data_IF_823587815607
#
_entry.id   IF_823587815607
#
_cell.length_a   1.000
_cell.length_b   1.000
_cell.length_c   1.000
_cell.angle_alpha   90.00
_cell.angle_beta   90.00
_cell.angle_gamma   90.00
#
_symmetry.space_group_name_H-M   'P 1'
#
loop_
_entity.id
_entity.type
_entity.pdbx_description
1 polymer ?
#
# COMPACT_ATOMS: atom_id res chain seq x y z
N UNK A 1 14.63 19.06 -47.52
CA UNK A 1 15.46 18.00 -46.70
C UNK A 1 15.05 17.52 -45.78
N UNK A 2 14.95 16.14 -46.06
CA UNK A 2 14.26 14.85 -45.03
C UNK A 2 15.10 14.37 -44.47
N UNK A 3 15.34 14.65 -42.72
CA UNK A 3 16.38 14.06 -42.29
C UNK A 3 16.16 12.22 -42.46
N UNK A 4 17.55 11.44 -42.24
CA UNK A 4 17.89 10.38 -42.74
C UNK A 4 17.89 9.68 -41.68
N UNK A 5 17.29 10.13 -40.59
CA UNK A 5 17.68 9.07 -39.30
C UNK A 5 16.26 8.55 -38.75
N UNK A 6 15.29 8.72 -39.44
CA UNK A 6 13.68 7.90 -39.29
C UNK A 6 13.61 6.64 -39.72
N UNK A 7 14.22 6.59 -40.71
CA UNK A 7 14.05 5.37 -41.18
C UNK A 7 14.57 3.67 -40.94
N UNK A 8 15.73 4.18 -39.74
CA UNK A 8 16.87 3.36 -39.51
C UNK A 8 16.35 2.64 -38.00
N UNK A 9 15.44 3.70 -37.56
CA UNK A 9 15.19 2.82 -35.64
C UNK A 9 14.08 1.75 -36.50
N UNK A 10 13.17 1.86 -37.55
CA UNK A 10 12.15 1.07 -37.73
C UNK A 10 12.53 -0.62 -38.18
N UNK A 11 13.58 -0.40 -38.38
CA UNK A 11 14.34 -1.83 -38.76
C UNK A 11 15.00 -2.87 -38.01
N UNK A 12 14.93 -2.19 -36.12
CA UNK A 12 15.82 -2.70 -35.26
C UNK A 12 14.77 -4.25 -34.86
N UNK A 13 15.39 -5.23 -34.51
CA UNK A 13 14.69 -5.95 -34.07
C UNK A 13 14.20 -5.87 -32.79
N UNK A 14 12.87 -6.07 -32.05
CA UNK A 14 12.67 -5.78 -31.12
C UNK A 14 13.40 -6.26 -29.83
N UNK A 15 13.51 -7.66 -30.31
CA UNK A 15 14.21 -8.61 -29.70
C UNK A 15 15.60 -7.86 -28.76
N UNK A 16 16.11 -6.88 -29.81
CA UNK A 16 17.74 -6.26 -29.54
C UNK A 16 17.26 -5.19 -27.97
N UNK A 17 15.71 -5.13 -27.38
CA UNK A 17 15.82 -3.59 -26.69
C UNK A 17 15.07 -4.46 -25.39
N UNK A 18 15.61 -4.60 -24.31
CA UNK A 18 14.80 -4.68 -23.22
C UNK A 18 13.13 -3.63 -23.24
N UNK A 19 12.14 -4.46 -22.75
CA UNK A 19 11.06 -4.00 -22.18
C UNK A 19 11.35 -2.62 -21.48
N UNK A 20 10.46 -1.76 -21.96
CA UNK A 20 11.06 -0.73 -20.69
C UNK A 20 10.54 -0.56 -19.46
N UNK A 21 9.54 -1.31 -19.46
CA UNK A 21 8.85 -2.12 -17.93
C UNK A 21 10.14 -2.72 -17.44
N UNK A 22 10.65 -3.25 -17.46
CA UNK A 22 11.80 -4.33 -17.53
C UNK A 22 13.50 -3.68 -17.06
N UNK A 23 13.38 -2.69 -17.68
CA UNK A 23 13.98 -1.43 -17.18
C UNK A 23 13.77 -0.75 -16.35
N UNK A 24 12.89 -0.53 -16.13
CA UNK A 24 12.62 0.73 -14.49
C UNK A 24 12.61 -0.41 -13.33
N UNK A 25 11.86 -1.11 -13.82
CA UNK A 25 12.28 -2.85 -12.63
C UNK A 25 13.60 -2.98 -12.30
N UNK A 26 14.64 -2.72 -13.36
CA UNK A 26 15.96 -2.75 -12.86
C UNK A 26 16.48 -1.53 -12.27
N UNK A 27 16.39 -0.62 -12.40
CA UNK A 27 15.77 1.00 -12.06
C UNK A 27 15.83 0.89 -10.41
N UNK A 28 14.18 0.88 -10.10
CA UNK A 28 14.15 0.13 -8.64
C UNK A 28 14.20 -0.82 -8.17
N UNK A 29 15.01 -1.66 -8.96
CA UNK A 29 15.95 -2.36 -7.76
C UNK A 29 17.42 -2.26 -7.24
N UNK A 30 18.14 -1.06 -8.40
CA UNK A 30 19.32 0.11 -8.02
C UNK A 30 18.69 0.53 -6.53
N UNK A 31 17.57 1.19 -6.48
CA UNK A 31 17.08 1.68 -5.32
C UNK A 31 17.08 0.75 -3.94
N UNK A 32 16.65 -0.14 -3.97
CA UNK A 32 16.69 -1.32 -2.97
C UNK A 32 18.21 -1.87 -2.86
N UNK A 33 19.53 -1.49 -3.75
CA UNK A 33 20.68 -2.20 -3.83
C UNK A 33 21.44 -0.62 -2.60
N UNK A 34 21.25 0.76 -2.69
CA UNK A 34 21.37 1.36 -1.80
C UNK A 34 20.66 1.13 -0.18
N UNK A 35 20.03 0.44 -0.44
CA UNK A 35 18.76 0.44 1.19
C UNK A 35 19.51 -1.01 1.67
N UNK A 36 19.91 -1.93 0.95
CA UNK A 36 20.76 -2.99 1.34
C UNK A 36 22.43 -2.65 1.77
N UNK A 37 23.11 -1.79 1.41
CA UNK A 37 24.59 -1.24 1.07
C UNK A 37 24.71 -0.46 3.14
N UNK A 38 25.17 -1.04 3.34
CA UNK A 38 25.70 -0.96 4.94
C UNK A 38 26.47 0.19 5.18
N UNK A 39 27.42 0.49 4.06
CA UNK A 39 28.05 1.89 3.80
C UNK A 39 27.21 3.23 4.19
N UNK A 40 25.87 2.83 3.87
CA UNK A 40 24.77 4.12 3.52
C UNK A 40 23.94 4.04 5.24
N UNK A 41 24.48 4.75 5.55
CA UNK A 41 23.50 5.59 7.26
C UNK A 41 22.01 4.80 7.16
N UNK A 42 21.78 4.02 8.80
CA UNK A 42 20.66 3.39 8.24
C UNK A 42 19.38 3.87 8.36
N UNK A 43 19.23 4.94 8.64
CA UNK A 43 18.40 5.86 8.55
C UNK A 43 17.86 5.79 6.91
N UNK A 44 18.96 6.53 6.23
CA UNK A 44 18.92 6.83 4.98
C UNK A 44 18.41 5.13 4.08
N UNK A 45 19.27 4.54 4.67
CA UNK A 45 18.31 2.77 4.21
C UNK A 45 17.03 2.82 4.14
N UNK A 46 16.56 2.95 5.96
CA UNK A 46 15.33 3.09 6.11
C UNK A 46 14.63 3.79 4.83
N UNK A 47 14.86 5.24 4.68
CA UNK A 47 13.95 6.15 3.32
C UNK A 47 14.48 5.16 1.99
N UNK A 48 15.65 4.77 2.01
CA UNK A 48 15.20 3.84 0.81
C UNK A 48 14.46 2.97 0.23
N UNK A 49 14.04 2.40 1.23
CA UNK A 49 13.09 0.83 1.64
C UNK A 49 11.86 2.03 1.18
N UNK A 50 11.26 3.10 1.81
CA UNK A 50 10.19 3.90 1.50
C UNK A 50 10.34 4.21 0.07
N UNK A 51 11.24 4.75 -0.82
CA UNK A 51 11.19 5.36 -1.88
C UNK A 51 11.23 3.92 -2.67
N UNK A 52 11.52 2.82 -2.67
CA UNK A 52 11.66 1.57 -3.42
C UNK A 52 10.01 1.30 -3.40
N UNK A 53 9.17 1.37 -2.56
CA UNK A 53 7.75 0.93 -2.48
C UNK A 53 7.01 2.47 -2.71
N UNK A 54 7.20 3.37 -2.58
CA UNK A 54 6.67 4.16 -3.40
C UNK A 54 6.61 3.81 -5.32
N UNK A 55 7.97 3.87 -5.28
CA UNK A 55 8.27 4.12 -6.99
C UNK A 55 7.35 2.51 -7.15
N UNK A 56 6.99 1.45 -6.76
CA UNK A 56 6.51 0.24 -6.56
C UNK A 56 5.38 0.37 -7.26
N UNK A 57 4.67 0.98 -6.30
CA UNK A 57 3.35 1.73 -6.04
C UNK A 57 2.77 2.44 -7.64
N UNK A 58 4.05 3.88 -7.67
CA UNK A 58 3.08 4.44 -9.04
C UNK A 58 3.67 3.38 -10.37
N UNK A 59 4.33 2.47 -10.21
CA UNK A 59 4.98 1.81 -11.48
C UNK A 59 3.43 0.35 -11.82
N UNK A 60 3.02 0.20 -10.46
CA UNK A 60 1.31 -0.74 -11.13
C UNK A 60 0.67 0.26 -11.05
N UNK A 61 0.35 1.68 -10.80
CA UNK A 61 -0.38 2.59 -11.23
C UNK A 61 -0.85 2.52 -12.68
N UNK A 62 0.17 2.96 -13.12
CA UNK A 62 0.67 3.71 -14.57
C UNK A 62 0.88 2.11 -15.79
N UNK A 63 2.14 2.03 -15.33
CA UNK A 63 2.73 1.12 -16.25
C UNK A 63 1.70 -0.29 -16.22
N UNK A 64 1.28 -1.33 -15.24
CA UNK A 64 0.91 -2.34 -15.28
C UNK A 64 -0.30 -1.99 -15.49
N UNK A 65 -1.34 -1.12 -15.48
CA UNK A 65 -2.36 -0.74 -15.46
C UNK A 65 -2.54 -0.42 -17.14
N UNK A 66 -1.25 0.20 -17.92
CA UNK A 66 -1.43 0.35 -19.26
C UNK A 66 -1.22 -0.85 -20.00
N UNK A 67 -0.62 -1.74 -19.75
CA UNK A 67 -0.49 -3.53 -19.99
C UNK A 67 -1.75 -4.26 -19.86
N UNK A 68 -2.46 -4.24 -18.54
CA UNK A 68 -3.79 -4.95 -18.48
C UNK A 68 -5.02 -4.27 -19.73
N UNK A 69 -5.01 -3.06 -19.69
CA UNK A 69 -5.76 -2.20 -21.13
C UNK A 69 -5.66 -2.98 -22.23
N UNK A 70 -3.97 -3.22 -22.25
CA UNK A 70 -3.63 -3.63 -23.53
C UNK A 70 -4.08 -5.10 -23.82
N UNK A 71 -4.19 -6.11 -22.50
CA UNK A 71 -4.88 -6.93 -22.78
C UNK A 71 -5.87 -7.13 -23.28
N UNK A 72 -6.55 -6.17 -22.75
CA UNK A 72 -8.21 -6.14 -22.44
C UNK A 72 -8.58 -5.76 -24.19
N UNK A 73 -7.98 -4.73 -24.64
CA UNK A 73 -8.46 -4.13 -25.90
C UNK A 73 -8.17 -5.01 -26.86
N UNK A 74 -6.77 -5.66 -27.25
CA UNK A 74 -5.98 -5.84 -27.88
C UNK A 74 -6.47 -7.95 -28.08
N UNK A 75 -6.24 -8.31 -29.27
CA UNK A 75 -6.54 -9.69 -30.03
C UNK A 75 -5.25 -10.25 -30.31
N UNK A 76 -5.02 -11.88 -30.71
CA UNK A 76 -4.11 -12.05 -31.55
C UNK A 76 -3.09 -11.94 -30.77
N UNK A 77 -1.89 -12.31 -31.28
CA UNK A 77 -0.08 -12.07 -31.03
C UNK A 77 -0.07 -10.93 -29.99
N UNK A 78 -0.60 -9.65 -30.20
CA UNK A 78 -0.53 -8.27 -29.32
C UNK A 78 -0.58 -8.66 -28.14
N UNK A 79 -2.14 -9.23 -28.11
CA UNK A 79 -2.76 -9.32 -27.13
C UNK A 79 -1.54 -10.92 -25.63
N UNK A 80 -1.35 -11.31 -26.77
CA UNK A 80 -0.16 -12.66 -25.82
C UNK A 80 1.06 -12.24 -25.46
N UNK A 81 1.96 -11.15 -26.70
CA UNK A 81 3.16 -10.50 -25.76
C UNK A 81 2.56 -9.82 -24.65
N UNK A 82 1.31 -9.25 -24.93
CA UNK A 82 1.20 -8.25 -23.44
C UNK A 82 0.85 -9.27 -22.38
N UNK A 83 0.08 -10.28 -21.86
CA UNK A 83 0.12 -11.52 -21.25
C UNK A 83 1.74 -12.15 -20.86
N UNK A 84 2.53 -12.24 -21.48
CA UNK A 84 3.91 -12.55 -21.22
C UNK A 84 4.55 -11.63 -20.30
N UNK A 85 4.67 -10.38 -21.29
CA UNK A 85 5.08 -9.20 -20.41
C UNK A 85 4.90 -8.86 -19.34
N UNK A 86 3.28 -9.26 -18.77
CA UNK A 86 3.14 -8.40 -17.31
C UNK A 86 3.67 -10.44 -16.84
N UNK A 87 3.54 -11.75 -16.76
CA UNK A 87 4.11 -12.38 -16.24
C UNK A 87 5.36 -12.56 -15.76
N UNK A 88 6.27 -11.53 -16.54
CA UNK A 88 7.61 -11.50 -16.55
C UNK A 88 7.73 -10.58 -15.27
N UNK A 89 7.02 -9.71 -15.42
CA UNK A 89 7.07 -8.29 -14.33
C UNK A 89 6.48 -8.81 -13.20
N UNK A 90 5.66 -9.62 -12.87
CA UNK A 90 5.02 -10.19 -11.95
C UNK A 90 6.26 -11.04 -11.30
N UNK A 91 6.68 -12.28 -11.90
CA UNK A 91 8.18 -12.91 -11.41
C UNK A 91 9.35 -11.99 -11.03
N UNK A 92 9.80 -10.93 -12.05
CA UNK A 92 10.79 -9.83 -11.39
C UNK A 92 9.80 -8.88 -10.49
N UNK A 93 8.92 -8.72 -9.56
CA UNK A 93 8.01 -8.53 -8.68
C UNK A 93 8.27 -8.95 -7.24
N UNK A 94 7.91 -10.17 -7.21
CA UNK A 94 7.94 -11.42 -6.17
C UNK A 94 9.31 -11.54 -6.20
N UNK A 95 10.61 -11.63 -6.84
CA UNK A 95 11.77 -11.45 -6.25
C UNK A 95 12.44 -10.53 -5.63
N UNK A 96 11.74 -8.77 -6.54
CA UNK A 96 12.11 -7.74 -5.76
C UNK A 96 11.83 -8.01 -4.37
N UNK A 97 10.38 -8.30 -4.04
CA UNK A 97 9.47 -7.90 -2.53
C UNK A 97 10.45 -9.04 -1.82
N UNK A 98 10.91 -10.39 -2.31
CA UNK A 98 11.42 -11.01 -1.59
C UNK A 98 12.75 -9.92 -0.80
N UNK A 99 13.81 -9.62 -1.88
CA UNK A 99 14.67 -8.97 -1.30
C UNK A 99 15.05 -7.62 -0.38
N UNK A 100 13.43 -7.15 -0.84
CA UNK A 100 13.07 -6.40 0.28
C UNK A 100 12.75 -6.31 1.85
N UNK A 101 12.10 -7.73 1.68
CA UNK A 101 11.79 -7.91 3.12
C UNK A 101 12.74 -8.50 3.61
N UNK A 102 13.95 -9.43 2.93
CA UNK A 102 15.16 -9.28 3.70
C UNK A 102 16.08 -8.16 4.43
N UNK A 103 15.81 -6.79 3.21
CA UNK A 103 16.91 -5.66 3.77
C UNK A 103 15.92 -4.86 4.50
N UNK A 104 14.59 -4.88 4.44
CA UNK A 104 14.07 -4.10 5.43
C UNK A 104 14.27 -4.75 7.16
N UNK A 105 14.20 -6.39 7.49
CA UNK A 105 14.70 -6.98 8.38
C UNK A 105 16.00 -6.73 8.65
N UNK A 106 16.96 -6.53 7.99
CA UNK A 106 18.63 -5.96 8.58
C UNK A 106 18.56 -4.39 8.86
N UNK A 107 17.58 -3.84 7.94
CA UNK A 107 17.73 -2.29 8.93
C UNK A 107 17.14 -2.32 10.00
N UNK A 108 15.99 -3.06 10.11
CA UNK A 108 15.17 -3.08 11.30
C UNK A 108 15.88 -3.49 12.64
N UNK A 109 16.92 -4.45 12.27
CA UNK A 109 17.99 -5.18 13.37
C UNK A 109 19.18 -4.09 13.41
N UNK A 110 19.29 -3.27 12.41
CA UNK A 110 20.49 -2.57 12.72
C UNK A 110 20.00 -1.10 13.78
N UNK A 111 18.64 -0.43 13.35
CA UNK A 111 17.76 0.60 14.17
C UNK A 111 18.09 0.22 15.58
N UNK A 112 17.86 -1.16 15.88
CA UNK A 112 17.46 -1.93 17.39
C UNK A 112 19.16 -1.58 17.91
N UNK A 113 20.24 -1.92 17.48
CA UNK A 113 21.33 -1.63 17.63
C UNK A 113 21.74 -0.95 18.16
N UNK A 114 21.53 0.56 17.08
CA UNK A 114 21.62 1.75 17.49
C UNK A 114 21.03 2.21 18.35
N UNK A 115 20.22 1.64 19.56
CA UNK A 115 19.08 2.32 20.16
C UNK A 115 17.86 2.92 19.77
N UNK A 116 17.54 2.65 18.67
CA UNK A 116 16.14 2.89 18.13
C UNK A 116 15.10 1.83 17.87
N UNK A 117 14.32 1.68 18.42
CA UNK A 117 13.11 0.77 18.54
C UNK A 117 11.85 1.27 17.79
N UNK A 118 11.31 0.51 16.87
CA UNK A 118 10.23 -0.01 16.46
C UNK A 118 9.44 -0.73 17.06
N UNK A 119 8.37 -0.68 17.93
CA UNK A 119 7.91 -1.63 18.85
C UNK A 119 6.15 -1.98 18.21
N UNK A 120 5.64 -2.99 18.24
CA UNK A 120 4.34 -3.12 17.83
C UNK A 120 3.59 -3.49 19.48
N UNK A 121 2.36 -3.44 18.87
CA UNK A 121 0.98 -3.33 20.32
C UNK A 121 1.13 -4.33 20.98
N UNK A 122 2.11 -5.63 20.84
CA UNK A 122 2.10 -6.78 21.87
C UNK A 122 3.48 -6.51 22.61
N UNK A 123 4.37 -5.67 21.91
CA UNK A 123 5.79 -5.42 22.68
C UNK A 123 5.23 -4.36 23.76
N UNK A 124 4.16 -3.39 24.04
CA UNK A 124 4.12 -2.52 24.77
C UNK A 124 3.76 -2.76 26.24
N UNK A 125 4.78 -2.21 27.19
CA UNK A 125 4.64 -2.19 28.60
C UNK A 125 3.35 -1.62 28.99
N UNK A 126 2.77 -1.77 29.99
CA UNK A 126 1.80 -1.34 30.88
C UNK A 126 1.84 0.20 30.98
N UNK A 127 2.98 1.09 31.57
CA UNK A 127 2.92 2.37 31.42
C UNK A 127 2.73 2.84 29.55
N UNK A 128 3.37 2.35 28.85
CA UNK A 128 3.91 3.04 27.57
C UNK A 128 2.19 2.68 26.88
N UNK A 129 1.99 1.60 27.12
CA UNK A 129 -0.17 1.28 26.76
C UNK A 129 -0.68 2.53 27.29
N UNK A 130 -1.27 2.83 28.70
CA UNK A 130 -1.43 3.66 28.86
C UNK A 130 -1.22 5.09 28.75
N UNK A 131 0.39 5.75 27.90
CA UNK A 131 0.23 6.84 26.95
C UNK A 131 -0.19 6.58 25.68
N UNK A 132 -0.05 5.49 25.16
CA UNK A 132 -0.76 5.23 23.53
C UNK A 132 -1.96 5.43 24.00
N UNK A 133 -3.15 4.68 25.21
CA UNK A 133 -4.34 5.20 24.94
C UNK A 133 -4.93 6.41 25.14
N UNK A 134 -4.43 7.19 25.59
CA UNK A 134 -4.24 8.63 26.18
C UNK A 134 -3.96 9.84 24.74
N UNK A 135 -2.83 9.27 23.95
CA UNK A 135 -2.91 9.71 22.37
C UNK A 135 -3.40 9.65 21.91
N UNK A 136 -3.92 7.99 21.81
CA UNK A 136 -5.37 7.79 20.41
C UNK A 136 -6.52 8.36 20.63
N UNK A 137 -6.98 8.61 22.45
CA UNK A 137 -8.21 9.50 22.81
C UNK A 137 -8.03 10.78 22.23
N UNK A 138 -6.97 11.48 22.13
CA UNK A 138 -6.68 12.86 22.36
C UNK A 138 -6.11 13.28 20.92
N UNK A 139 -5.09 11.93 20.16
CA UNK A 139 -5.01 12.76 18.22
C UNK A 139 -5.86 11.46 17.34
N UNK A 140 -5.40 10.61 17.82
CA UNK A 140 -6.00 9.34 16.45
C UNK A 140 -7.44 9.35 16.42
N UNK A 141 -8.42 8.84 17.81
CA UNK A 141 -9.69 8.68 17.61
C UNK A 141 -10.70 10.10 16.98
N UNK A 142 -10.10 11.05 17.16
CA UNK A 142 -11.22 12.20 16.00
C UNK A 142 -10.85 12.15 14.69
N UNK A 143 -9.83 11.53 14.48
CA UNK A 143 -9.24 11.58 13.14
C UNK A 143 -9.89 10.48 12.34
N UNK A 144 -10.39 9.63 13.06
CA UNK A 144 -10.92 8.14 12.60
C UNK A 144 -12.26 7.83 11.88
N UNK A 145 -12.46 7.52 10.76
CA UNK A 145 -14.10 7.26 10.10
C UNK A 145 -14.18 5.67 10.13
N UNK A 146 -14.23 4.65 10.60
CA UNK A 146 -14.76 3.78 10.59
C UNK A 146 -15.61 3.59 9.27
N UNK A 147 -15.81 2.54 8.64
CA UNK A 147 -16.81 2.05 7.36
C UNK A 147 -17.23 0.95 7.95
N UNK A 148 -18.71 1.12 8.42
CA UNK A 148 -18.94 -0.68 8.61
C UNK A 148 -19.37 -1.52 7.16
N UNK A 149 -18.83 -2.73 7.28
CA UNK A 149 -18.84 -3.60 6.04
C UNK A 149 -20.40 -4.28 6.49
N UNK A 150 -21.84 -3.79 5.59
CA UNK A 150 -22.35 -4.49 5.79
C UNK A 150 -23.49 -4.80 4.58
N UNK A 151 -24.36 -5.88 4.26
CA UNK A 151 -24.88 -6.30 2.78
C UNK A 151 -25.46 -5.17 2.06
N UNK A 152 -25.92 -4.04 3.01
CA UNK A 152 -26.63 -2.93 2.27
C UNK A 152 -26.76 -1.79 2.46
N UNK A 153 -24.93 -1.69 3.00
CA UNK A 153 -24.29 -0.39 2.14
C UNK A 153 -23.27 -0.45 1.52
N UNK A 154 -23.40 0.29 0.33
CA UNK A 154 -22.08 0.79 -0.20
C UNK A 154 -21.11 1.31 -0.17
N UNK A 155 -19.67 0.37 0.34
CA UNK A 155 -18.59 0.88 0.39
C UNK A 155 -17.96 2.51 -0.26
N UNK A 156 -17.88 3.57 0.78
CA UNK A 156 -18.06 4.99 0.03
C UNK A 156 -16.30 4.31 -0.83
N UNK A 157 -16.09 5.35 -2.04
CA UNK A 157 -14.60 5.30 -2.41
C UNK A 157 -13.39 6.05 -1.92
N UNK A 158 -12.74 4.30 -1.40
CA UNK A 158 -11.63 4.91 -0.68
C UNK A 158 -10.59 5.88 -1.56
N UNK A 159 -9.78 6.18 -1.04
CA UNK A 159 -8.49 6.96 -1.15
C UNK A 159 -7.54 6.03 -2.11
N UNK A 160 -6.79 6.63 -2.84
CA UNK A 160 -5.63 5.75 -3.61
C UNK A 160 -4.59 5.61 -2.98
N UNK A 161 -3.97 4.73 -2.75
CA UNK A 161 -2.00 5.09 -2.02
C UNK A 161 -2.21 5.35 -0.70
N UNK A 162 -3.44 5.62 -0.36
CA UNK A 162 -3.92 5.32 1.55
C UNK A 162 -3.80 3.55 1.98
N UNK A 163 -3.07 3.82 3.46
CA UNK A 163 -2.89 2.90 4.38
C UNK A 163 -4.56 2.50 4.93
N UNK A 164 -4.93 1.17 4.93
CA UNK A 164 -6.48 0.98 5.17
C UNK A 164 -6.22 -0.07 6.83
N UNK A 165 -6.89 -0.29 7.18
CA UNK A 165 -6.82 -1.10 7.85
C UNK A 165 -8.66 -2.03 7.97
N UNK A 166 -8.46 -3.10 7.63
CA UNK A 166 -9.69 -4.44 7.31
C UNK A 166 -9.88 -4.91 9.06
N UNK A 167 -10.83 -4.45 9.75
CA UNK A 167 -11.57 -5.10 10.83
C UNK A 167 -11.98 -6.27 10.82
N UNK A 168 -11.96 -7.36 11.73
CA UNK A 168 -12.39 -8.57 12.07
C UNK A 168 -13.21 -8.10 13.25
N UNK A 169 -14.14 -8.24 13.63
CA UNK A 169 -15.08 -8.13 15.22
C UNK A 169 -15.92 -9.65 15.62
N UNK A 170 -15.51 -9.96 16.34
CA UNK A 170 -16.59 -11.32 16.71
C UNK A 170 -17.68 -9.99 18.12
N UNK A 171 -18.89 -10.67 17.68
CA UNK A 171 -19.70 -9.51 18.54
C UNK A 171 -20.84 -10.97 19.10
N UNK A 172 -21.48 -11.00 20.07
CA UNK A 172 -22.75 -11.77 20.72
C UNK A 172 -23.39 -12.50 19.05
N UNK A 173 -23.90 -10.77 18.75
CA UNK A 173 -24.66 -10.99 17.14
C UNK A 173 -23.74 -11.40 16.04
N UNK A 174 -23.05 -12.18 15.95
CA UNK A 174 -21.98 -12.70 15.28
C UNK A 174 -20.96 -11.74 14.58
N UNK A 175 -20.02 -12.25 13.40
CA UNK A 175 -18.91 -11.37 12.79
C UNK A 175 -19.51 -10.04 12.35
N UNK A 176 -18.69 -9.46 12.72
CA UNK A 176 -18.66 -7.80 11.84
C UNK A 176 -17.48 -7.49 11.83
N UNK A 177 -17.84 -6.68 10.74
CA UNK A 177 -16.29 -6.29 9.39
C UNK A 177 -16.66 -4.65 9.22
N UNK A 178 -14.76 -4.16 9.33
CA UNK A 178 -15.13 -2.54 8.96
C UNK A 178 -13.51 -2.11 8.46
N UNK A 179 -13.35 -1.24 7.83
CA UNK A 179 -12.29 -0.40 6.70
C UNK A 179 -12.67 0.81 7.55
N UNK A 180 -11.41 1.27 8.14
CA UNK A 180 -10.91 2.55 8.37
C UNK A 180 -9.83 2.95 7.72
N UNK A 181 -9.52 4.20 7.36
CA UNK A 181 -8.26 4.66 6.81
C UNK A 181 -7.28 5.12 7.99
N UNK A 182 -5.87 5.05 7.83
CA UNK A 182 -4.88 5.09 9.00
C UNK A 182 -4.81 6.98 8.76
N UNK A 183 -4.74 7.34 9.57
CA UNK A 183 -4.79 8.89 9.36
C UNK A 183 -3.30 9.52 8.93
N UNK A 184 -2.42 8.84 8.47
CA UNK A 184 -0.73 9.28 8.70
C UNK A 184 -0.58 10.45 8.46
N UNK A 185 -1.33 11.42 7.66
CA UNK A 185 -1.39 12.83 7.27
C UNK A 185 -1.80 13.74 8.20
N UNK A 186 -2.72 13.58 8.90
CA UNK A 186 -2.92 14.07 10.07
C UNK A 186 -2.31 13.97 11.10
N UNK A 187 -1.79 12.58 11.73
CA UNK A 187 -0.93 12.44 12.98
C UNK A 187 -0.21 11.96 12.49
N UNK A 188 0.66 11.86 11.70
CA UNK A 188 1.59 10.96 11.38
C UNK A 188 1.82 9.66 11.83
N UNK A 189 2.91 8.60 11.30
CA UNK A 189 3.12 7.83 10.77
C UNK A 189 3.89 7.36 12.17
N UNK A 190 4.81 7.55 12.73
CA UNK A 190 5.71 6.97 14.24
C UNK A 190 5.17 8.18 15.37
N UNK A 191 4.63 7.59 15.98
CA UNK A 191 4.53 8.11 17.47
C UNK A 191 5.77 7.81 18.11
N UNK A 192 6.15 8.53 18.70
CA UNK A 192 7.57 8.28 19.77
C UNK A 192 6.58 7.88 21.59
N UNK A 193 6.72 7.09 21.78
CA UNK A 193 6.25 6.87 23.02
C UNK A 193 7.67 6.88 24.52
N UNK A 194 6.94 7.18 25.29
CA UNK A 194 8.25 7.31 26.70
C UNK A 194 8.70 5.95 26.68
N UNK A 195 9.74 5.84 27.15
CA UNK A 195 11.24 4.78 27.21
C UNK A 195 10.92 3.97 28.88
N UNK A 196 10.98 3.02 29.01
CA UNK A 196 11.47 2.87 30.84
C UNK A 196 12.26 3.67 30.91
N UNK A 197 12.56 3.81 32.51
CA UNK A 197 13.36 4.22 33.61
C UNK A 197 14.84 4.00 33.08
N UNK A 198 15.10 2.97 32.50
CA UNK A 198 16.48 2.59 32.59
C UNK A 198 16.82 1.96 31.00
N UNK A 199 15.91 2.28 29.77
CA UNK A 199 16.37 2.64 28.67
C UNK A 199 17.06 3.60 28.23
N UNK A 200 18.19 2.87 27.23
CA UNK A 200 18.70 4.07 26.60
C UNK A 200 17.95 4.11 24.85
N UNK A 201 18.25 5.09 24.21
CA UNK A 201 17.80 5.29 22.75
C UNK A 201 16.00 5.70 22.39
N UNK A 202 16.04 5.87 21.38
CA UNK A 202 14.38 6.18 21.11
C UNK A 202 13.40 4.82 20.81
N UNK A 203 12.42 5.43 21.15
CA UNK A 203 10.83 4.38 20.99
C UNK A 203 10.09 4.74 20.44
N UNK A 204 9.51 3.89 19.52
CA UNK A 204 8.47 4.68 18.43
C UNK A 204 7.58 3.46 18.05
N UNK A 205 6.38 3.90 18.19
CA UNK A 205 5.64 2.75 17.26
C UNK A 205 4.57 3.19 16.32
N UNK A 206 4.09 2.16 15.40
CA UNK A 206 3.39 3.33 14.36
C UNK A 206 2.01 3.27 14.31
N UNK A 207 1.61 3.79 13.59
CA UNK A 207 0.00 4.54 13.95
C UNK A 207 -0.38 3.68 13.65
N UNK A 208 -0.86 2.33 12.49
CA UNK A 208 -1.89 1.21 12.83
C UNK A 208 -1.40 0.56 13.83
N UNK A 209 -0.19 0.54 14.90
CA UNK A 209 -0.37 -0.26 15.96
C UNK A 209 -1.04 0.26 17.04
N UNK A 210 -0.95 2.05 17.28
CA UNK A 210 -1.40 2.19 18.17
C UNK A 210 -3.02 2.40 18.15
N UNK A 211 -3.38 2.44 16.95
CA UNK A 211 -4.86 1.79 16.59
C UNK A 211 -5.31 0.41 16.83
N UNK A 212 -4.34 -0.13 16.44
CA UNK A 212 -4.67 -1.84 17.03
C UNK A 212 -4.68 -2.02 18.61
N UNK A 213 -3.55 -1.18 19.06
CA UNK A 213 -3.72 -1.23 20.60
C UNK A 213 -4.86 -0.90 21.07
N UNK A 214 -5.85 -0.19 20.62
CA UNK A 214 -6.84 0.77 21.31
C UNK A 214 -8.41 0.52 20.18
N UNK A 215 -8.39 -0.71 19.63
CA UNK A 215 -9.03 -1.17 18.53
C UNK A 215 -10.71 -1.29 19.46
N UNK A 216 -11.10 -1.75 20.64
CA UNK A 216 -11.93 -2.02 21.05
C UNK A 216 -12.73 -0.56 21.78
N UNK A 217 -12.15 0.37 21.85
CA UNK A 217 -12.12 2.06 21.57
C UNK A 217 -12.76 2.58 20.50
N UNK A 218 -12.58 1.92 19.68
CA UNK A 218 -13.22 3.14 18.21
C UNK A 218 -14.19 2.66 17.66
N UNK A 219 -14.64 1.09 18.25
CA UNK A 219 -16.15 0.68 18.46
C UNK A 219 -17.34 1.07 19.61
N UNK A 220 -16.68 1.45 20.71
CA UNK A 220 -17.39 1.62 22.13
C UNK A 220 -18.51 2.60 21.48
N UNK A 221 -19.31 1.48 22.06
CA UNK A 221 -21.03 2.12 22.18
C UNK A 221 -22.00 1.80 21.32
N UNK A 222 -21.04 1.28 20.40
CA UNK A 222 -21.81 0.58 18.74
C UNK A 222 -21.88 -0.97 18.86
N UNK A 223 -20.86 -1.39 19.13
CA UNK A 223 -21.55 -2.74 19.25
C UNK A 223 -20.59 -3.51 20.74
N UNK A 224 -21.23 -4.92 21.30
CA UNK A 224 -20.27 -5.20 22.33
C UNK A 224 -19.32 -6.23 21.59
N UNK A 225 -18.09 -5.65 21.83
CA UNK A 225 -16.70 -6.35 21.40
C UNK A 225 -16.22 -7.59 21.93
N UNK A 226 -16.52 -9.07 21.56
CA UNK A 226 -15.91 -9.87 22.52
C UNK A 226 -14.03 -9.95 21.87
N UNK A 227 -14.02 -9.51 20.47
CA UNK A 227 -12.30 -9.04 20.14
C UNK A 227 -12.36 -9.40 18.99
N UNK A 228 -11.30 -8.59 18.76
CA UNK A 228 -11.32 -7.96 17.44
C UNK A 228 -9.70 -7.82 17.08
N UNK A 229 -9.48 -7.92 15.47
CA UNK A 229 -7.95 -7.88 14.87
C UNK A 229 -8.23 -7.15 13.72
N UNK A 230 -7.58 -6.35 13.66
CA UNK A 230 -7.00 -5.31 12.18
C UNK A 230 -5.70 -5.71 11.56
N UNK A 231 -6.38 -5.96 10.02
CA UNK A 231 -5.39 -6.11 9.10
C UNK A 231 -5.07 -4.91 8.48
N UNK A 232 -3.71 -5.03 8.00
CA UNK A 232 -3.28 -3.84 6.87
C UNK A 232 -3.83 -4.30 5.29
N UNK A 233 -4.08 -3.37 4.75
CA UNK A 233 -4.14 -3.41 3.44
C UNK A 233 -3.92 -1.77 2.76
N UNK A 234 -3.23 -1.85 1.14
CA UNK A 234 -3.77 -0.74 0.45
C UNK A 234 -3.80 -1.34 -0.95
N UNK A 235 -4.51 -0.53 -1.56
CA UNK A 235 -5.09 -0.64 -2.96
C UNK A 235 -4.17 0.80 -4.21
N UNK A 236 -4.04 0.72 -4.99
CA UNK A 236 -4.00 1.37 -6.44
C UNK A 236 -4.98 1.06 -7.48
N UNK A 237 -5.14 2.07 -8.02
CA UNK A 237 -6.05 2.11 -8.97
C UNK A 237 -5.68 2.64 -10.60
N UNK A 238 -5.92 2.31 -11.48
CA UNK A 238 -5.83 3.12 -12.75
C UNK A 238 -5.77 4.67 -12.99
N UNK A 239 -4.49 4.85 -13.06
CA UNK A 239 -4.40 6.66 -13.35
C UNK A 239 -4.42 7.07 -14.43
N UNK A 240 -4.88 6.47 -15.20
CA UNK A 240 -4.81 6.93 -17.01
C UNK A 240 -6.84 6.79 -17.05
N UNK A 241 -7.14 7.45 -16.41
CA UNK A 241 -9.08 6.93 -17.00
C UNK A 241 -8.69 7.68 -18.70
N UNK A 242 -9.22 6.97 -19.56
CA UNK A 242 -9.32 7.41 -21.16
C UNK A 242 -10.55 8.76 -20.87
N UNK A 243 -10.45 9.64 -20.64
CA UNK A 243 -11.27 10.79 -20.66
C UNK A 243 -11.98 10.91 -22.56
N UNK A 244 -13.36 9.68 -22.52
CA UNK A 244 -14.32 9.89 -23.23
C UNK A 244 -14.62 11.19 -23.79
N UNK A 245 -13.91 11.67 -24.62
CA UNK A 245 -14.10 13.10 -25.07
C UNK A 245 -15.24 13.39 -25.49
N UNK A 246 -16.32 13.52 -24.78
CA UNK A 246 -17.71 14.04 -25.29
C UNK A 246 -17.49 15.20 -25.47
N UNK A 247 -17.84 15.53 -27.17
CA UNK A 247 -17.29 16.98 -27.26
C UNK A 247 -18.45 18.42 -26.57
N UNK A 248 -19.39 17.93 -25.79
CA UNK A 248 -20.09 19.31 -25.72
C UNK A 248 -20.01 19.44 -23.95
N UNK A 249 -19.25 19.10 -23.26
CA UNK A 249 -19.13 19.41 -21.65
C UNK A 249 -17.94 20.34 -21.37
N UNK A 250 -18.47 21.06 -20.10
CA UNK A 250 -17.48 22.78 -19.87
C UNK A 250 -16.12 21.66 -19.29
N UNK A 251 -14.90 22.35 -19.38
CA UNK A 251 -13.64 22.11 -18.64
C UNK A 251 -14.01 21.89 -17.27
N UNK A 252 -14.84 22.27 -16.21
CA UNK A 252 -14.91 21.96 -14.77
C UNK A 252 -16.04 20.67 -14.65
N UNK A 253 -17.01 20.44 -15.84
CA UNK A 253 -18.05 19.37 -15.80
C UNK A 253 -17.00 18.31 -16.46
N UNK A 254 -15.96 18.27 -17.00
CA UNK A 254 -14.88 17.23 -16.91
C UNK A 254 -14.00 17.00 -16.04
N UNK A 255 -13.62 18.02 -15.57
CA UNK A 255 -12.47 17.70 -14.46
C UNK A 255 -13.30 16.93 -13.22
N UNK A 256 -14.74 17.77 -13.00
CA UNK A 256 -15.48 16.69 -11.56
C UNK A 256 -16.19 15.53 -12.62
N UNK A 257 -16.58 15.14 -13.76
CA UNK A 257 -16.64 13.61 -14.10
C UNK A 257 -15.11 12.58 -13.82
N UNK A 258 -14.57 13.19 -14.15
CA UNK A 258 -13.15 12.59 -14.61
C UNK A 258 -12.50 11.98 -13.05
N UNK A 259 -12.68 13.01 -12.14
CA UNK A 259 -12.59 12.97 -10.59
C UNK A 259 -13.50 11.47 -9.92
N UNK A 260 -14.36 11.90 -10.54
CA UNK A 260 -15.94 11.18 -10.25
C UNK A 260 -15.86 9.53 -10.56
N UNK A 261 -15.05 9.56 -11.92
CA UNK A 261 -14.87 8.04 -13.10
C UNK A 261 -13.14 7.64 -11.98
N UNK A 262 -12.54 8.58 -12.12
CA UNK A 262 -11.31 7.95 -11.18
C UNK A 262 -11.69 6.92 -10.27
N UNK A 263 -12.11 7.47 -9.39
CA UNK A 263 -12.89 7.00 -7.53
C UNK A 263 -13.11 5.06 -8.28
N UNK A 264 -14.14 5.54 -9.51
CA UNK A 264 -14.47 3.96 -9.76
C UNK A 264 -13.87 3.12 -11.01
N UNK A 265 -12.61 3.66 -10.95
CA UNK A 265 -11.31 2.66 -12.04
C UNK A 265 -11.29 1.39 -11.31
N UNK A 266 -10.71 0.56 -11.74
CA UNK A 266 -10.46 -0.88 -11.89
C UNK A 266 -9.14 -0.74 -10.93
N UNK A 267 -9.09 -1.38 -9.82
CA UNK A 267 -8.06 -1.51 -8.67
C UNK A 267 -7.04 -2.52 -10.16
N UNK A 268 -5.80 -2.11 -9.72
CA UNK A 268 -4.57 -2.43 -10.43
C UNK A 268 -3.61 -3.20 -9.82
N UNK A 269 -4.15 -3.04 -8.05
CA UNK A 269 -2.87 -3.48 -7.12
C UNK A 269 -4.15 -3.38 -5.79
N UNK A 270 -3.11 -4.51 -5.00
CA UNK A 270 -3.66 -5.09 -3.93
C UNK A 270 -3.03 -5.66 -2.99
N UNK A 271 -2.51 -5.01 -2.21
CA UNK A 271 -1.25 -5.63 -0.83
C UNK A 271 -2.44 -5.14 -0.04
N UNK A 272 -2.37 -6.90 0.96
CA UNK A 272 -2.86 -6.84 1.94
C UNK A 272 -1.97 -7.95 3.14
N UNK A 273 -2.13 -7.91 4.46
CA UNK A 273 -1.49 -8.30 5.33
C UNK A 273 -1.78 -10.26 5.09
N UNK A 274 -1.02 -10.74 4.91
CA UNK A 274 -0.97 -12.63 4.62
C UNK A 274 -1.13 -13.05 5.80
N UNK A 275 -1.67 -12.90 7.27
CA UNK A 275 -2.45 -13.35 8.10
C UNK A 275 -3.49 -12.81 7.93
N UNK A 276 -4.53 -12.20 7.05
CA UNK A 276 -5.78 -11.57 6.97
C UNK A 276 -6.49 -12.85 6.39
N UNK A 277 -7.95 -13.22 7.65
CA UNK A 277 -8.65 -13.94 7.28
C UNK A 277 -9.37 -14.42 5.58
N UNK A 278 -9.34 -15.21 5.09
CA UNK A 278 -10.04 -15.42 3.82
C UNK A 278 -10.96 -14.95 4.00
N UNK A 279 -11.90 -14.98 4.70
CA UNK A 279 -13.88 -14.36 4.46
C UNK A 279 -13.47 -12.77 4.63
N UNK A 280 -12.52 -12.46 5.63
CA UNK A 280 -12.45 -10.78 5.15
C UNK A 280 -11.47 -10.33 4.13
N UNK A 281 -10.85 -11.21 3.87
CA UNK A 281 -10.77 -10.65 2.21
C UNK A 281 -11.67 -10.93 1.03
N UNK A 282 -12.31 -11.86 0.94
CA UNK A 282 -13.31 -12.21 0.25
C UNK A 282 -14.26 -10.52 0.25
N UNK A 283 -14.76 -10.35 1.40
CA UNK A 283 -15.72 -9.08 1.54
C UNK A 283 -15.15 -8.05 0.95
N UNK A 284 -13.95 -8.10 1.24
CA UNK A 284 -12.94 -7.01 0.80
C UNK A 284 -13.23 -7.19 -0.59
N UNK A 285 -12.67 -8.04 -1.29
CA UNK A 285 -12.25 -8.22 -2.99
C UNK A 285 -14.03 -7.88 -3.39
N UNK A 286 -14.94 -8.82 -3.13
CA UNK A 286 -16.15 -8.39 -3.22
C UNK A 286 -16.83 -7.17 -3.52
N UNK A 287 -16.33 -6.30 -2.34
CA UNK A 287 -16.95 -4.58 -2.16
C UNK A 287 -16.14 -3.85 -2.54
N UNK A 288 -14.83 -4.23 -3.02
CA UNK A 288 -14.09 -2.84 -3.41
C UNK A 288 -14.18 -3.45 -4.78
N UNK A 289 -14.47 -4.23 -5.61
CA UNK A 289 -14.98 -4.41 -6.81
C UNK A 289 -13.28 -5.55 -7.75
N UNK A 290 -12.61 -5.82 -6.84
CA UNK A 290 -11.14 -6.77 -6.88
C UNK A 290 -11.73 -8.50 -8.12
N UNK A 291 -11.28 -8.14 -9.27
CA UNK A 291 -11.55 -8.86 -9.59
C UNK A 291 -10.37 -10.04 -9.63
N UNK A 292 -10.65 -11.98 -10.11
CA UNK A 292 -9.81 -12.61 -10.36
C UNK A 292 -8.64 -11.98 -10.38
N UNK A 293 -8.02 -11.90 -11.69
CA UNK A 293 -7.32 -11.16 -12.37
C UNK A 293 -6.50 -10.29 -12.13
N UNK A 294 -6.84 -9.79 -10.46
CA UNK A 294 -5.81 -8.48 -10.22
C UNK A 294 -4.52 -8.66 -9.52
N UNK A 295 -3.49 -8.03 -9.33
CA UNK A 295 -2.37 -8.36 -8.83
C UNK A 295 -2.48 -8.17 -7.05
N UNK A 296 -3.49 -9.60 -6.99
CA UNK A 296 -3.39 -9.16 -5.12
C UNK A 296 -1.86 -10.49 -4.71
N UNK A 297 -1.09 -9.22 -4.03
CA UNK A 297 0.05 -9.45 -3.37
C UNK A 297 0.18 -9.63 -2.02
N UNK A 298 0.18 -10.77 -1.50
CA UNK A 298 0.41 -11.38 0.51
C UNK A 298 1.59 -10.35 0.70
N UNK A 299 1.46 -9.53 1.55
CA UNK A 299 2.55 -8.93 2.37
C UNK A 299 2.85 -9.08 3.39
N UNK A 300 3.99 -8.15 4.44
CA UNK A 300 4.20 -8.47 5.80
C UNK A 300 2.67 -7.52 6.45
N UNK A 301 2.77 -7.78 7.94
CA UNK A 301 2.46 -7.10 8.62
C UNK A 301 2.08 -5.27 8.40
N UNK A 302 3.59 -4.97 8.28
CA UNK A 302 3.98 -3.58 8.11
C UNK A 302 4.37 -3.26 6.62
N UNK A 303 3.63 -3.58 5.37
CA UNK A 303 3.99 -3.71 4.36
C UNK A 303 3.91 -2.23 3.82
N UNK A 304 3.33 -0.97 4.24
CA UNK A 304 3.39 0.45 3.59
C UNK A 304 4.78 1.04 4.45
N UNK A 305 6.21 0.70 3.58
CA UNK A 305 7.29 1.15 4.03
C UNK A 305 7.72 2.27 3.58
N UNK A 306 6.61 3.00 2.18
CA UNK A 306 6.75 4.20 2.03
C UNK A 306 6.50 5.45 3.05
N UNK A 307 6.06 5.14 3.85
CA UNK A 307 5.96 6.18 5.29
C UNK A 307 7.14 6.08 6.37
N UNK A 308 7.81 5.34 5.73
CA UNK A 308 8.86 4.85 6.55
C UNK A 308 9.90 6.19 6.27
N UNK A 309 9.64 6.88 5.18
CA UNK A 309 10.50 7.87 4.64
C UNK A 309 10.52 9.29 5.72
N UNK A 310 9.56 9.09 7.09
CA UNK A 310 9.03 10.17 7.71
C UNK A 310 9.47 9.96 9.32
N UNK A 311 10.36 8.70 9.01
CA UNK A 311 11.15 9.01 10.77
C UNK A 311 11.81 9.76 11.41
N UNK A 312 11.65 10.81 12.57
CA UNK A 312 12.01 11.58 12.81
C UNK A 312 13.42 11.41 13.64
#
# INVERSE_FOLDING_TARGET
MINPIDGRLADLDERLFMPRELSWLSFNARVLQEAANESVPVIQRLRYLGIFSSNLDEFFRVRVAEIRRLITLSTGGKRQRAKELLETIQEQVAHLQQEFDRTQSKVMAELKRRHIYIIDETELSRRQLTYVEDYFAKHVLPALEPILLSDELAIPALADESLYLAVDMKTPEGDKYAVMEVPSDVVGRFVSIPRGRDAQGKVFILLDDVIRACLPRVFRGVFSIESASAYCFKFSRDAELEIETSINESLIEKMASSLKQRRKADAVRFVYDATMPEMLLEQLRKRLGFGRSDSLIPGGRDHNSQECIGLP
#
